data_IF_690119983057
#
_entry.id   IF_690119983057
#
_cell.length_a   1.000
_cell.length_b   1.000
_cell.length_c   1.000
_cell.angle_alpha   90.00
_cell.angle_beta   90.00
_cell.angle_gamma   90.00
#
_symmetry.space_group_name_H-M   'P 1'
#
loop_
_entity.id
_entity.type
_entity.pdbx_description
1 polymer ?
#
# COMPACT_ATOMS: atom_id res chain seq x y z
N UNK A 1 -12.06 -5.18 7.95
CA UNK A 1 -11.69 -3.64 9.23
C UNK A 1 -10.17 -3.97 9.31
N UNK A 2 -9.06 -4.60 9.19
CA UNK A 2 -7.54 -5.01 8.86
C UNK A 2 -7.20 -3.35 8.79
N UNK A 3 -7.43 -2.69 7.29
CA UNK A 3 -6.99 -1.81 6.92
C UNK A 3 -7.57 -0.29 7.54
N UNK A 4 -8.96 -0.46 7.89
CA UNK A 4 -9.53 0.45 8.88
C UNK A 4 -9.02 0.70 10.10
N UNK A 5 -8.43 -0.38 10.70
CA UNK A 5 -8.14 -0.04 11.98
C UNK A 5 -6.46 -1.01 12.01
N UNK A 6 -5.20 -0.37 11.22
CA UNK A 6 -4.37 -0.56 11.58
C UNK A 6 -3.66 -0.85 12.36
N UNK A 7 -4.16 0.17 13.91
CA UNK A 7 -3.28 0.52 15.14
C UNK A 7 -4.23 -0.35 16.79
N UNK A 8 -4.75 -1.48 15.77
CA UNK A 8 -5.54 -2.47 16.81
C UNK A 8 -5.09 -3.82 16.82
N UNK A 9 -5.47 -4.63 17.78
CA UNK A 9 -5.20 -6.04 17.67
C UNK A 9 -6.28 -6.74 17.19
N UNK A 10 -6.05 -8.17 16.91
CA UNK A 10 -7.10 -8.68 16.01
C UNK A 10 -8.47 -8.70 16.54
N UNK A 11 -8.82 -8.91 17.63
CA UNK A 11 -9.88 -8.91 18.61
C UNK A 11 -10.40 -7.64 18.17
N UNK A 12 -9.79 -6.28 18.84
CA UNK A 12 -10.41 -5.19 18.83
C UNK A 12 -10.87 -4.49 17.19
N UNK A 13 -9.81 -5.50 16.33
CA UNK A 13 -10.36 -4.75 14.92
C UNK A 13 -11.08 -5.45 14.34
N UNK A 14 -11.75 -6.97 15.19
CA UNK A 14 -12.77 -8.02 14.86
C UNK A 14 -14.12 -6.87 15.19
N UNK A 15 -14.16 -6.52 16.50
CA UNK A 15 -15.03 -5.91 17.60
C UNK A 15 -15.53 -5.12 16.89
N UNK A 16 -14.56 -3.95 16.24
CA UNK A 16 -14.47 -2.33 15.26
C UNK A 16 -15.51 -2.91 14.15
N UNK A 17 -15.16 -3.99 13.80
CA UNK A 17 -15.61 -4.58 12.14
C UNK A 17 -16.97 -5.31 12.61
N UNK A 18 -17.44 -5.34 13.23
CA UNK A 18 -18.63 -5.95 13.45
C UNK A 18 -19.85 -4.91 14.01
N UNK A 19 -20.64 -4.68 13.05
CA UNK A 19 -21.48 -3.83 13.31
C UNK A 19 -23.08 -4.28 14.16
N UNK A 20 -23.19 -5.55 13.58
CA UNK A 20 -24.80 -5.88 14.29
C UNK A 20 -24.60 -6.93 15.22
N UNK A 21 -23.98 -8.02 14.92
CA UNK A 21 -23.89 -9.06 15.33
C UNK A 21 -22.89 -9.20 17.32
N UNK A 22 -23.26 -9.53 18.09
CA UNK A 22 -22.27 -9.63 18.67
C UNK A 22 -20.77 -10.29 18.57
N UNK A 23 -20.05 -10.54 18.79
CA UNK A 23 -18.79 -10.83 18.16
C UNK A 23 -18.80 -12.29 18.59
N UNK A 24 -18.81 -13.08 18.70
CA UNK A 24 -18.93 -14.50 19.20
C UNK A 24 -17.55 -14.58 20.05
N UNK A 25 -16.87 -14.99 21.20
CA UNK A 25 -15.63 -14.69 21.60
C UNK A 25 -14.99 -16.35 21.23
N UNK A 26 -14.22 -15.32 19.76
CA UNK A 26 -13.25 -16.26 19.57
C UNK A 26 -11.79 -16.62 20.24
N UNK A 27 -11.68 -17.83 20.64
CA UNK A 27 -10.51 -18.05 21.27
C UNK A 27 -8.93 -17.73 20.24
N UNK A 28 -8.10 -17.74 20.93
CA UNK A 28 -6.80 -17.49 20.36
C UNK A 28 -6.65 -18.94 19.04
N UNK A 29 -6.92 -19.65 19.39
CA UNK A 29 -6.58 -21.77 18.73
C UNK A 29 -7.88 -21.39 17.35
N UNK A 30 -9.24 -20.07 17.67
CA UNK A 30 -9.78 -20.00 16.79
C UNK A 30 -9.60 -19.50 15.73
N UNK A 31 -8.30 -18.22 16.10
CA UNK A 31 -7.92 -17.21 14.93
C UNK A 31 -6.65 -17.99 14.70
N UNK A 32 -6.29 -18.36 15.23
CA UNK A 32 -4.70 -19.29 14.89
C UNK A 32 -5.20 -20.22 13.46
N UNK A 33 -6.39 -21.25 13.54
CA UNK A 33 -6.92 -21.72 12.79
C UNK A 33 -7.58 -21.33 11.68
N UNK A 34 -7.79 -20.17 11.73
CA UNK A 34 -8.55 -19.01 10.47
C UNK A 34 -7.11 -18.47 9.73
N UNK A 35 -6.24 -18.32 10.50
CA UNK A 35 -4.88 -17.45 10.29
C UNK A 35 -4.47 -19.12 9.44
N UNK A 36 -4.48 -19.99 9.59
CA UNK A 36 -3.42 -21.40 8.96
C UNK A 36 -4.62 -21.79 7.66
N UNK A 37 -5.63 -21.40 7.61
CA UNK A 37 -6.86 -21.67 6.40
C UNK A 37 -6.32 -20.45 5.64
N UNK A 38 -6.40 -19.24 5.59
CA UNK A 38 -6.19 -18.35 4.83
C UNK A 38 -4.60 -18.31 4.25
N UNK A 39 -3.59 -18.96 4.99
CA UNK A 39 -2.30 -19.24 4.23
C UNK A 39 -2.12 -20.27 3.90
N UNK A 40 -2.83 -21.54 3.82
CA UNK A 40 -3.01 -22.86 3.02
C UNK A 40 -3.36 -22.13 1.60
N UNK A 41 -4.49 -21.27 1.51
CA UNK A 41 -5.18 -20.98 0.04
C UNK A 41 -4.68 -19.36 -0.12
N UNK A 42 -3.40 -19.28 0.32
CA UNK A 42 -2.73 -18.04 -0.41
C UNK A 42 -2.79 -17.71 -1.75
N UNK A 43 -2.56 -18.83 -2.70
CA UNK A 43 -2.07 -18.91 -3.80
C UNK A 43 -3.57 -18.86 -4.63
N UNK A 44 -4.72 -19.20 -4.26
CA UNK A 44 -6.04 -19.57 -4.62
C UNK A 44 -6.30 -18.23 -4.56
N UNK A 45 -6.12 -17.60 -3.27
CA UNK A 45 -6.72 -16.60 -2.82
C UNK A 45 -6.60 -15.37 -4.13
N UNK A 46 -5.19 -15.01 -3.96
CA UNK A 46 -4.28 -14.41 -4.94
C UNK A 46 -5.00 -14.40 -6.41
N UNK A 47 -4.80 -16.08 -6.59
CA UNK A 47 -4.89 -15.87 -8.46
C UNK A 47 -7.03 -15.60 -8.52
N UNK A 48 -7.72 -16.01 -7.16
CA UNK A 48 -9.19 -15.84 -7.92
C UNK A 48 -9.71 -14.27 -7.24
N UNK A 49 -8.91 -13.42 -6.99
CA UNK A 49 -8.92 -12.14 -6.77
C UNK A 49 -8.67 -11.59 -7.91
N UNK A 50 -7.48 -11.55 -8.38
CA UNK A 50 -7.07 -10.97 -9.62
C UNK A 50 -8.08 -11.15 -10.49
N UNK A 51 -8.65 -12.77 -10.99
CA UNK A 51 -9.27 -12.88 -11.94
C UNK A 51 -11.22 -12.26 -11.57
N UNK A 52 -10.99 -12.15 -10.58
CA UNK A 52 -13.10 -11.68 -9.98
C UNK A 52 -12.82 -10.17 -10.37
N UNK A 53 -11.74 -9.74 -9.83
CA UNK A 53 -11.52 -8.12 -9.98
C UNK A 53 -11.79 -7.46 -11.30
N UNK A 54 -11.48 -8.58 -12.93
CA UNK A 54 -11.90 -7.96 -13.88
C UNK A 54 -13.40 -7.67 -14.18
N UNK A 55 -14.25 -8.46 -13.10
CA UNK A 55 -15.72 -7.92 -13.17
C UNK A 55 -16.13 -6.68 -12.75
N UNK A 56 -15.83 -6.28 -11.56
CA UNK A 56 -15.96 -5.38 -11.07
C UNK A 56 -15.21 -3.77 -11.64
N UNK A 57 -13.86 -3.94 -12.10
CA UNK A 57 -13.13 -3.00 -13.08
C UNK A 57 -12.22 -3.81 -13.89
N UNK A 58 -12.06 -3.32 -15.33
CA UNK A 58 -11.59 -3.69 -16.28
C UNK A 58 -10.02 -3.48 -15.92
N UNK A 59 -9.00 -5.00 -16.34
CA UNK A 59 -7.30 -4.38 -15.18
C UNK A 59 -6.72 -4.16 -16.72
N UNK A 60 -6.30 -2.91 -16.63
CA UNK A 60 -5.01 -2.54 -17.53
C UNK A 60 -3.25 -3.23 -17.42
N UNK A 61 -3.03 -4.48 -17.95
CA UNK A 61 -2.22 -4.99 -17.79
C UNK A 61 -1.30 -4.81 -18.94
N UNK A 62 -1.59 -3.55 -19.49
CA UNK A 62 -0.17 -3.32 -20.71
C UNK A 62 1.15 -3.07 -20.04
N UNK A 63 0.99 -2.54 -18.94
CA UNK A 63 2.04 -2.59 -17.92
C UNK A 63 2.04 -2.93 -16.69
N UNK A 64 3.30 -3.71 -15.77
CA UNK A 64 2.91 -4.57 -14.80
C UNK A 64 3.78 -3.92 -13.99
N UNK A 65 3.70 -3.90 -12.73
CA UNK A 65 5.30 -3.26 -11.76
C UNK A 65 5.41 -3.82 -10.70
N UNK A 66 7.09 -4.42 -10.76
CA UNK A 66 7.12 -5.33 -9.48
C UNK A 66 8.07 -4.69 -8.41
N UNK A 67 7.62 -5.13 -7.44
CA UNK A 67 7.91 -4.62 -6.37
C UNK A 67 8.85 -5.25 -5.38
N UNK A 68 9.67 -5.13 -4.78
CA UNK A 68 10.38 -5.65 -3.87
C UNK A 68 10.93 -4.66 -2.81
N UNK A 69 10.37 -5.44 -1.09
CA UNK A 69 10.94 -4.69 -0.56
C UNK A 69 11.29 -5.69 0.76
N UNK A 70 12.43 -4.64 1.47
CA UNK A 70 12.67 -6.01 2.53
C UNK A 70 11.97 -5.61 3.93
N UNK A 71 12.02 -6.19 4.54
CA UNK A 71 11.06 -6.10 6.47
C UNK A 71 12.20 -7.03 6.54
N UNK A 72 12.44 -6.34 8.41
CA UNK A 72 13.63 -6.66 9.09
C UNK A 72 12.74 -7.06 10.34
N UNK A 73 12.55 -8.24 10.68
CA UNK A 73 12.34 -8.43 12.27
C UNK A 73 13.51 -9.05 12.96
N UNK A 74 13.03 -8.09 14.13
CA UNK A 74 13.83 -8.01 15.26
C UNK A 74 13.22 -9.50 15.76
N UNK A 75 14.14 -10.93 16.31
CA UNK A 75 13.38 -12.04 16.68
C UNK A 75 13.59 -11.61 18.17
N UNK A 76 12.29 -11.57 19.36
CA UNK A 76 12.73 -11.90 20.42
C UNK A 76 13.06 -12.47 21.15
N UNK A 77 14.81 -11.75 21.69
CA UNK A 77 15.85 -12.56 21.84
C UNK A 77 15.18 -13.78 22.94
N UNK A 78 15.49 -15.04 23.42
CA UNK A 78 15.59 -16.04 24.38
C UNK A 78 15.85 -14.91 25.34
N UNK A 79 15.43 -14.87 26.68
CA UNK A 79 15.90 -13.79 27.94
C UNK A 79 17.33 -14.32 28.25
N UNK A 80 18.07 -13.37 28.65
CA UNK A 80 19.00 -13.69 28.95
C UNK A 80 19.25 -14.57 30.23
N UNK A 81 19.47 -15.99 29.70
CA UNK A 81 19.83 -16.39 31.59
C UNK A 81 21.64 -15.41 31.49
N UNK A 82 21.69 -15.00 32.87
CA UNK A 82 22.36 -14.04 33.53
C UNK A 82 23.78 -14.73 32.93
N UNK A 83 24.11 -15.27 32.50
CA UNK A 83 25.89 -15.57 32.06
C UNK A 83 26.66 -16.07 30.65
N UNK A 84 25.85 -15.23 29.69
CA UNK A 84 26.44 -15.11 28.70
C UNK A 84 26.25 -13.29 27.77
N UNK A 85 27.17 -12.32 27.60
CA UNK A 85 26.74 -10.99 27.21
C UNK A 85 27.31 -11.07 26.04
N UNK A 86 27.44 -12.04 24.61
CA UNK A 86 27.49 -11.92 23.79
C UNK A 86 26.70 -13.22 22.41
N UNK A 87 25.17 -12.85 22.76
CA UNK A 87 24.21 -13.45 21.50
C UNK A 87 23.80 -12.30 20.89
N UNK A 88 24.40 -12.19 19.36
CA UNK A 88 24.05 -11.34 18.23
C UNK A 88 22.71 -11.58 17.82
N UNK A 89 21.79 -10.51 18.04
CA UNK A 89 20.46 -10.67 17.72
C UNK A 89 20.54 -10.62 16.33
N UNK A 90 20.42 -11.83 15.65
CA UNK A 90 19.60 -12.42 14.87
C UNK A 90 18.76 -11.95 13.65
N UNK A 91 18.85 -10.86 13.35
CA UNK A 91 17.80 -10.38 12.49
C UNK A 91 17.31 -11.37 11.37
N UNK A 92 15.76 -11.63 11.13
CA UNK A 92 15.38 -12.22 10.26
C UNK A 92 14.82 -11.40 8.97
N UNK A 93 15.91 -11.53 7.93
CA UNK A 93 15.27 -10.47 6.92
C UNK A 93 14.03 -11.31 6.08
N UNK A 94 12.83 -10.59 5.58
CA UNK A 94 11.31 -11.36 5.08
C UNK A 94 11.55 -10.20 3.98
N UNK A 95 11.94 -10.93 2.19
CA UNK A 95 11.21 -10.62 1.28
C UNK A 95 10.14 -10.73 0.50
N UNK A 96 9.42 -9.67 0.48
CA UNK A 96 8.25 -9.51 -0.55
C UNK A 96 8.49 -8.94 -1.99
N UNK A 97 8.22 -9.62 -2.95
CA UNK A 97 7.71 -9.26 -4.27
C UNK A 97 6.33 -8.96 -4.54
N UNK A 98 6.31 -7.60 -5.26
CA UNK A 98 4.64 -7.37 -5.55
C UNK A 98 4.14 -7.02 -6.41
N UNK A 99 3.05 -7.92 -7.48
CA UNK A 99 3.12 -7.65 -8.95
C UNK A 99 1.56 -6.93 -8.81
N UNK A 100 1.69 -5.12 -9.57
CA UNK A 100 0.09 -4.85 -9.92
C UNK A 100 0.34 -4.41 -11.06
N UNK A 101 -1.13 -4.37 -11.57
CA UNK A 101 -1.18 -3.60 -12.82
C UNK A 101 -0.79 -2.42 -13.40
N UNK A 102 -0.88 -1.58 -14.54
CA UNK A 102 -0.89 -0.22 -14.86
C UNK A 102 -1.15 1.00 -13.56
N UNK A 103 -2.50 0.48 -13.08
CA UNK A 103 -3.24 1.28 -12.05
C UNK A 103 -2.61 1.19 -10.53
N UNK A 104 -1.90 0.26 -10.31
CA UNK A 104 -1.19 0.17 -9.27
C UNK A 104 -2.37 -0.90 -8.52
N UNK A 105 -3.04 -1.86 -9.18
CA UNK A 105 -4.09 -2.50 -8.42
C UNK A 105 -3.28 -3.96 -8.29
N UNK A 106 -2.89 -4.67 -6.83
CA UNK A 106 -2.18 -6.04 -6.68
C UNK A 106 -2.83 -7.43 -7.97
N UNK A 107 -2.26 -7.78 -8.03
CA UNK A 107 -1.72 -8.92 -9.11
C UNK A 107 -1.93 -10.45 -8.07
N UNK A 108 -0.39 -10.29 -7.78
CA UNK A 108 0.13 -11.43 -6.96
C UNK A 108 1.08 -10.82 -6.00
N UNK A 109 1.42 -11.45 -4.86
CA UNK A 109 2.54 -11.56 -4.35
C UNK A 109 3.46 -12.75 -3.95
N UNK A 110 4.69 -12.64 -3.78
CA UNK A 110 5.44 -13.79 -2.85
C UNK A 110 6.19 -13.02 -1.96
N UNK A 111 6.50 -14.08 -1.13
CA UNK A 111 7.55 -13.71 0.52
C UNK A 111 8.82 -14.91 0.13
N UNK A 112 9.52 -14.95 0.63
CA UNK A 112 11.09 -15.85 0.92
C UNK A 112 12.07 -14.99 2.09
N UNK A 113 11.92 -16.15 3.17
CA UNK A 113 12.99 -15.72 3.65
C UNK A 113 14.85 -15.77 3.19
N UNK A 114 15.61 -16.07 2.20
CA UNK A 114 16.15 -16.57 1.58
C UNK A 114 16.01 -15.78 0.53
N UNK A 115 16.73 -14.60 0.04
CA UNK A 115 16.90 -13.69 -1.02
C UNK A 115 16.81 -14.05 -2.55
N UNK A 116 16.61 -15.13 -2.51
CA UNK A 116 16.88 -16.07 -4.18
C UNK A 116 15.33 -17.13 -3.89
N UNK A 117 14.83 -17.12 -3.37
CA UNK A 117 13.49 -18.37 -3.56
C UNK A 117 12.28 -17.45 -4.07
N UNK A 118 11.66 -17.19 -4.78
CA UNK A 118 10.30 -16.70 -4.84
C UNK A 118 9.20 -17.78 -4.87
N UNK A 119 8.50 -18.10 -4.30
CA UNK A 119 6.95 -18.77 -4.32
C UNK A 119 6.19 -18.08 -5.23
N UNK A 120 6.01 -19.54 -6.31
CA UNK A 120 5.54 -19.24 -7.50
C UNK A 120 4.46 -18.15 -7.80
N UNK A 121 4.06 -17.33 -6.88
CA UNK A 121 2.89 -16.69 -7.57
C UNK A 121 2.85 -15.68 -8.11
N UNK A 122 3.80 -15.01 -8.41
CA UNK A 122 4.46 -13.82 -8.98
C UNK A 122 4.75 -14.09 -10.48
N UNK A 123 5.69 -15.37 -10.29
CA UNK A 123 6.44 -15.84 -11.49
C UNK A 123 5.08 -16.27 -12.60
N UNK A 124 3.89 -16.83 -11.80
CA UNK A 124 2.90 -17.80 -12.57
C UNK A 124 2.51 -16.30 -13.27
N UNK A 125 2.06 -15.43 -12.58
CA UNK A 125 0.82 -14.64 -12.76
C UNK A 125 1.94 -13.61 -13.57
N UNK A 126 3.06 -13.77 -13.86
CA UNK A 126 4.02 -12.98 -14.99
C UNK A 126 3.68 -13.69 -16.08
N UNK A 127 4.09 -14.94 -15.71
CA UNK A 127 3.95 -16.20 -17.28
C UNK A 127 1.99 -15.75 -17.75
N UNK A 128 1.38 -15.90 -16.85
CA UNK A 128 0.01 -15.82 -17.48
C UNK A 128 -0.03 -14.36 -18.33
N UNK A 129 0.40 -13.04 -18.01
CA UNK A 129 0.23 -12.30 -18.11
C UNK A 129 0.88 -11.97 -19.74
N UNK A 130 2.20 -12.54 -19.67
CA UNK A 130 2.75 -12.70 -21.05
C UNK A 130 2.31 -13.58 -21.83
N UNK A 131 1.67 -14.73 -21.55
CA UNK A 131 0.28 -15.50 -22.54
C UNK A 131 -0.62 -14.06 -23.02
N UNK A 132 -1.42 -13.91 -22.20
CA UNK A 132 -2.19 -13.70 -22.23
C UNK A 132 -2.65 -11.92 -23.30
N UNK A 133 -1.17 -11.29 -22.94
CA UNK A 133 -0.93 -10.19 -23.60
C UNK A 133 0.17 -10.04 -23.75
N UNK A 134 1.04 -10.68 -24.96
CA UNK A 134 2.83 -10.96 -25.04
C UNK A 134 3.28 -9.71 -25.12
N UNK A 135 2.17 -8.30 -25.37
CA UNK A 135 2.87 -7.03 -25.02
C UNK A 135 2.89 -5.87 -23.86
N UNK A 136 2.52 -6.89 -22.63
CA UNK A 136 3.05 -6.23 -21.61
C UNK A 136 3.87 -6.42 -21.27
N UNK A 137 4.78 -4.97 -20.67
CA UNK A 137 5.82 -4.31 -20.12
C UNK A 137 5.68 -4.72 -19.07
N UNK A 138 6.66 -4.85 -18.28
CA UNK A 138 7.47 -5.08 -16.81
C UNK A 138 7.99 -4.10 -16.14
N UNK A 139 7.67 -3.53 -15.53
CA UNK A 139 8.58 -2.69 -14.88
C UNK A 139 9.12 -2.48 -12.98
N UNK A 140 10.70 -2.74 -13.06
CA UNK A 140 10.91 -2.77 -11.92
C UNK A 140 10.77 -1.19 -10.98
N UNK A 141 10.41 -1.78 -9.85
CA UNK A 141 10.29 -0.28 -9.13
C UNK A 141 11.41 -0.18 -7.54
N UNK A 142 12.57 -0.89 -7.91
CA UNK A 142 13.69 -0.75 -7.28
C UNK A 142 14.90 -0.25 -8.35
N UNK A 143 15.57 0.77 -7.91
CA UNK A 143 17.02 0.85 -8.40
C UNK A 143 17.57 -0.31 -9.07
N UNK A 144 17.71 -1.05 -10.30
CA UNK A 144 18.90 -1.24 -11.13
C UNK A 144 19.92 -0.54 -10.70
N UNK A 145 21.15 -1.37 -9.81
CA UNK A 145 21.98 -1.21 -9.44
C UNK A 145 22.88 -2.22 -10.63
N UNK A 146 23.91 -1.73 -11.05
CA UNK A 146 25.11 -2.34 -12.20
C UNK A 146 25.35 -3.52 -11.35
N UNK A 147 25.94 -3.16 -10.14
CA UNK A 147 26.57 -4.05 -9.55
C UNK A 147 25.80 -5.51 -8.36
N UNK A 148 24.78 -5.30 -8.31
CA UNK A 148 23.61 -6.28 -8.21
C UNK A 148 22.53 -6.57 -9.35
N UNK A 149 23.25 -7.31 -9.88
CA UNK A 149 22.10 -8.18 -10.32
C UNK A 149 21.11 -8.41 -9.26
N UNK A 150 20.29 -8.08 -8.78
CA UNK A 150 19.18 -8.22 -8.04
C UNK A 150 18.22 -9.51 -8.75
N UNK A 151 18.16 -10.79 -8.86
CA UNK A 151 17.51 -11.45 -9.56
C UNK A 151 16.10 -10.90 -8.99
N UNK A 152 16.03 -9.86 -10.21
CA UNK A 152 14.43 -9.41 -10.03
C UNK A 152 13.37 -10.69 -10.75
N UNK A 153 13.25 -11.21 -9.99
CA UNK A 153 12.08 -12.89 -9.45
C UNK A 153 12.90 -13.65 -10.43
N UNK A 154 13.40 -14.86 -9.94
CA UNK A 154 13.91 -15.68 -11.04
C UNK A 154 13.38 -16.00 -12.27
N UNK A 155 14.29 -15.72 -13.46
CA UNK A 155 13.66 -16.04 -14.42
C UNK A 155 12.53 -15.12 -15.29
N UNK A 156 12.32 -13.75 -14.24
CA UNK A 156 11.72 -12.47 -15.08
C UNK A 156 12.21 -11.73 -15.15
N UNK A 157 12.58 -10.70 -16.52
CA UNK A 157 13.40 -10.23 -17.04
C UNK A 157 12.75 -8.73 -17.30
N UNK A 158 13.10 -7.03 -16.05
CA UNK A 158 12.10 -6.26 -16.19
C UNK A 158 12.50 -5.81 -17.91
N UNK A 159 11.36 -5.44 -18.64
CA UNK A 159 11.21 -4.51 -19.75
C UNK A 159 11.85 -3.39 -19.55
N UNK A 160 11.92 -2.73 -18.41
CA UNK A 160 12.19 -1.44 -17.48
C UNK A 160 12.22 -1.38 -16.04
N UNK A 161 12.25 0.74 -15.22
CA UNK A 161 12.04 0.43 -14.11
C UNK A 161 11.44 1.90 -13.92
N UNK A 162 10.91 2.11 -12.44
CA UNK A 162 10.45 3.13 -12.07
C UNK A 162 11.17 3.35 -10.65
N UNK A 163 11.26 4.52 -10.04
CA UNK A 163 11.53 4.63 -8.68
C UNK A 163 12.21 5.88 -8.24
N UNK A 164 11.78 5.91 -6.66
CA UNK A 164 11.98 7.12 -6.08
C UNK A 164 14.54 7.58 -5.91
N UNK A 165 14.36 8.72 -6.06
CA UNK A 165 15.29 9.38 -5.93
C UNK A 165 15.31 9.90 -4.76
N UNK A 166 16.22 9.48 -4.10
CA UNK A 166 16.45 10.51 -2.63
C UNK A 166 17.14 11.44 -2.43
N UNK A 167 16.34 13.03 -2.62
CA UNK A 167 16.72 14.05 -3.04
C UNK A 167 17.78 14.97 -1.92
N UNK A 168 17.34 14.25 -0.49
CA UNK A 168 18.52 14.82 0.35
C UNK A 168 19.25 14.28 0.42
N UNK A 169 19.70 13.07 -0.15
CA UNK A 169 21.45 11.93 -0.04
C UNK A 169 21.53 12.66 -1.63
N UNK A 170 21.66 12.77 -2.20
CA UNK A 170 21.85 12.87 -3.86
C UNK A 170 23.04 13.61 -3.88
N UNK A 171 23.80 13.86 -4.85
CA UNK A 171 25.14 14.62 -5.36
C UNK A 171 24.71 16.02 -5.68
N UNK A 172 25.58 16.94 -5.72
CA UNK A 172 25.56 18.45 -5.87
C UNK A 172 24.89 18.54 -7.01
N UNK A 173 25.22 18.13 -7.91
CA UNK A 173 24.57 18.73 -9.33
C UNK A 173 22.86 18.14 -9.30
N UNK A 174 22.46 16.97 -8.73
CA UNK A 174 21.23 16.83 -8.64
C UNK A 174 20.40 18.08 -7.70
N UNK A 175 20.69 18.01 -6.72
CA UNK A 175 20.65 18.83 -5.78
C UNK A 175 20.45 20.62 -6.57
N UNK A 176 21.52 20.57 -7.53
CA UNK A 176 21.21 22.33 -7.78
C UNK A 176 20.07 22.42 -8.84
N UNK A 177 20.11 21.23 -9.30
CA UNK A 177 19.02 20.72 -10.88
C UNK A 177 17.92 20.93 -9.70
N UNK A 178 17.43 20.05 -8.37
CA UNK A 178 16.36 20.45 -8.21
C UNK A 178 15.93 21.81 -7.67
N UNK A 179 16.81 22.37 -7.32
CA UNK A 179 16.62 23.90 -6.73
C UNK A 179 16.29 25.12 -7.81
N UNK A 180 17.25 24.52 -9.23
CA UNK A 180 16.61 25.91 -10.49
C UNK A 180 15.00 25.70 -10.85
N UNK A 181 14.67 26.89 -11.04
CA UNK A 181 13.56 27.11 -12.00
C UNK A 181 13.45 26.37 -13.04
N UNK A 182 12.00 26.51 -13.81
CA UNK A 182 12.11 25.39 -14.63
C UNK A 182 10.46 24.70 -14.76
N UNK A 183 9.79 25.12 -13.21
CA UNK A 183 8.69 24.06 -12.40
C UNK A 183 7.60 24.46 -13.51
N UNK A 184 6.64 23.17 -13.86
CA UNK A 184 5.16 23.09 -14.27
C UNK A 184 4.21 22.99 -13.75
N UNK A 185 2.88 23.40 -13.85
CA UNK A 185 2.22 23.36 -12.74
C UNK A 185 1.23 21.94 -13.29
N UNK A 186 0.82 20.95 -12.28
CA UNK A 186 0.91 19.37 -12.51
C UNK A 186 -0.71 19.62 -11.81
N UNK A 187 -1.78 19.78 -11.91
CA UNK A 187 -3.10 19.49 -11.39
C UNK A 187 -3.41 18.68 -10.54
N UNK A 188 -3.49 18.24 -9.08
CA UNK A 188 -3.61 16.85 -8.61
C UNK A 188 -5.23 17.21 -7.51
N UNK A 189 -5.47 16.43 -7.43
CA UNK A 189 -6.35 16.41 -6.15
C UNK A 189 -5.95 15.94 -5.14
N UNK A 190 -6.02 16.93 -3.94
CA UNK A 190 -5.27 16.81 -2.48
C UNK A 190 -6.22 16.23 -1.71
N UNK A 191 -6.04 15.62 -0.47
CA UNK A 191 -6.79 15.34 0.48
C UNK A 191 -7.92 16.18 0.97
N UNK A 192 -8.43 17.38 0.46
CA UNK A 192 -10.10 17.78 0.63
C UNK A 192 -10.05 18.25 -0.65
N UNK A 193 -10.36 17.12 -1.92
CA UNK A 193 -11.32 17.45 -2.82
C UNK A 193 -10.73 18.86 -3.52
N UNK A 194 -9.48 19.97 -3.04
CA UNK A 194 -9.39 20.86 -3.62
C UNK A 194 -7.79 20.33 -5.01
N UNK A 195 -8.80 21.03 -6.08
CA UNK A 195 -7.09 20.48 -7.16
C UNK A 195 -6.21 21.72 -6.48
N UNK A 196 -5.17 21.22 -6.47
CA UNK A 196 -3.70 21.66 -5.99
C UNK A 196 -2.74 21.74 -7.23
N UNK A 197 -1.77 22.90 -6.99
CA UNK A 197 -1.05 22.47 -8.38
C UNK A 197 0.08 21.72 -7.02
N UNK A 198 0.31 21.13 -8.20
CA UNK A 198 1.48 19.98 -7.63
C UNK A 198 2.79 20.50 -8.72
N UNK A 199 3.82 21.64 -8.52
CA UNK A 199 4.31 21.87 -9.34
C UNK A 199 6.00 20.32 -10.01
N UNK A 200 6.21 20.47 -11.24
CA UNK A 200 7.15 19.44 -12.06
C UNK A 200 7.89 19.62 -12.86
N UNK A 201 8.88 19.16 -12.59
CA UNK A 201 10.07 19.35 -13.97
C UNK A 201 10.36 18.06 -14.39
N UNK A 202 10.93 17.57 -15.13
CA UNK A 202 11.47 16.77 -16.04
C UNK A 202 12.95 17.11 -16.57
N UNK A 203 13.80 15.78 -17.05
CA UNK A 203 14.99 16.02 -17.61
C UNK A 203 14.93 14.37 -18.15
N UNK A 204 16.16 14.14 -19.28
CA UNK A 204 16.56 13.46 -19.64
C UNK A 204 18.14 13.27 -19.00
N UNK A 205 18.62 12.01 -18.12
CA UNK A 205 19.28 12.06 -18.09
C UNK A 205 20.63 10.91 -18.52
N UNK A 206 21.20 11.62 -19.49
CA UNK A 206 22.28 10.07 -19.94
C UNK A 206 21.78 9.10 -21.41
N UNK A 207 20.69 10.12 -21.38
CA UNK A 207 19.90 9.37 -22.97
C UNK A 207 19.14 8.13 -22.71
N UNK A 208 18.80 7.82 -21.22
CA UNK A 208 18.65 6.78 -20.83
C UNK A 208 17.41 6.61 -19.90
N UNK A 209 17.48 7.66 -19.30
CA UNK A 209 16.60 7.53 -17.87
C UNK A 209 15.97 9.13 -18.05
N UNK A 210 14.39 8.72 -17.62
CA UNK A 210 13.44 10.45 -17.23
C UNK A 210 13.25 10.41 -16.09
N UNK A 211 14.12 12.00 -15.18
CA UNK A 211 13.80 12.22 -14.20
C UNK A 211 12.77 13.32 -13.83
N UNK A 212 11.43 13.23 -13.20
CA UNK A 212 10.69 13.92 -12.14
C UNK A 212 11.04 14.54 -11.31
N UNK A 213 10.65 15.62 -11.05
CA UNK A 213 10.95 16.17 -9.57
C UNK A 213 9.74 16.94 -9.11
N UNK A 214 9.10 16.41 -8.00
CA UNK A 214 7.76 16.96 -7.57
C UNK A 214 7.49 18.16 -6.57
N UNK A 215 6.95 19.13 -6.41
CA UNK A 215 7.52 19.90 -5.46
C UNK A 215 5.73 19.86 -4.85
N UNK A 216 5.61 19.81 -3.52
CA UNK A 216 4.26 19.97 -2.96
C UNK A 216 4.51 20.95 -1.55
N UNK A 217 3.40 21.72 -1.47
CA UNK A 217 4.13 22.61 -0.52
C UNK A 217 3.95 22.33 0.56
N UNK A 218 2.43 21.82 0.96
CA UNK A 218 2.08 21.49 2.11
C UNK A 218 2.88 20.72 2.71
N UNK A 219 3.43 19.00 2.14
CA UNK A 219 4.69 18.40 2.54
C UNK A 219 6.02 19.18 2.96
N UNK A 220 6.40 20.20 2.26
CA UNK A 220 7.10 21.17 2.80
C UNK A 220 6.96 22.08 4.01
N UNK A 221 5.90 22.52 4.30
CA UNK A 221 5.56 22.84 5.33
C UNK A 221 5.81 21.80 6.95
N UNK A 222 4.84 20.64 6.41
CA UNK A 222 4.86 19.88 7.51
C UNK A 222 6.43 19.22 7.59
N UNK A 223 7.08 19.07 6.52
CA UNK A 223 8.32 18.36 7.31
C UNK A 223 9.43 19.66 7.78
N UNK A 224 9.38 20.90 7.26
CA UNK A 224 10.32 21.85 8.23
C UNK A 224 9.48 22.01 9.78
N UNK A 225 8.28 22.02 10.03
CA UNK A 225 7.24 21.56 10.98
C UNK A 225 8.02 21.03 11.92
N UNK A 226 8.43 19.40 11.16
CA UNK A 226 8.35 18.36 11.94
C UNK A 226 10.09 18.89 12.41
N UNK A 227 11.33 19.31 11.79
CA UNK A 227 12.55 19.63 11.73
C UNK A 227 13.14 20.26 12.79
N UNK A 228 12.10 21.49 12.90
CA UNK A 228 12.11 22.75 13.96
C UNK A 228 11.83 22.07 15.54
N UNK A 229 11.08 21.06 15.74
CA UNK A 229 10.55 20.59 16.61
C UNK A 229 11.79 19.71 17.26
N UNK A 230 12.70 19.11 15.90
CA UNK A 230 13.82 18.02 16.33
C UNK A 230 15.35 18.61 16.49
N UNK A 231 14.65 20.10 16.39
CA UNK A 231 16.56 20.74 16.58
C UNK A 231 17.02 20.02 14.79
N UNK A 232 16.90 19.99 13.99
CA UNK A 232 17.43 19.14 13.03
C UNK A 232 17.22 20.37 11.91
N UNK A 233 18.23 21.34 11.73
CA UNK A 233 18.31 22.44 10.39
C UNK A 233 18.66 22.06 9.13
N UNK A 234 19.56 20.65 9.02
CA UNK A 234 19.93 20.79 7.80
C UNK A 234 19.19 20.17 6.82
N UNK A 235 19.01 20.52 5.55
CA UNK A 235 18.03 19.81 4.36
C UNK A 235 16.86 21.22 4.15
N UNK A 236 16.78 22.04 5.07
CA UNK A 236 15.41 22.98 4.85
C UNK A 236 14.93 23.22 3.27
N UNK A 237 15.86 23.31 2.58
CA UNK A 237 15.46 23.34 1.14
C UNK A 237 15.02 22.85 0.52
N UNK A 238 15.33 21.40 0.63
CA UNK A 238 14.64 20.40 -0.10
C UNK A 238 13.09 19.75 0.33
N UNK A 239 12.99 20.24 1.72
CA UNK A 239 11.58 19.69 2.04
C UNK A 239 10.54 19.78 1.29
N UNK A 240 9.85 19.51 0.65
CA UNK A 240 8.44 18.77 -0.38
C UNK A 240 8.83 18.26 -1.77
N UNK A 241 10.13 18.37 -1.98
CA UNK A 241 10.70 17.57 -2.81
C UNK A 241 10.63 16.61 -2.96
N UNK A 242 9.81 15.74 -4.12
CA UNK A 242 10.02 13.70 -3.99
C UNK A 242 10.38 13.94 -6.11
N UNK A 243 11.38 12.99 -5.82
CA UNK A 243 12.06 12.75 -7.52
C UNK A 243 11.97 11.29 -7.76
N UNK A 244 11.49 11.19 -9.04
CA UNK A 244 11.34 9.54 -9.59
C UNK A 244 12.07 9.77 -11.15
N UNK A 245 12.80 8.31 -10.91
CA UNK A 245 13.34 8.13 -12.14
C UNK A 245 12.97 6.75 -12.65
N UNK A 246 12.76 6.82 -14.11
CA UNK A 246 12.00 5.59 -15.03
C UNK A 246 12.85 6.32 -16.50
N UNK A 247 13.06 4.39 -16.51
CA UNK A 247 13.57 3.73 -17.83
C UNK A 247 12.74 4.18 -19.27
N UNK A 248 11.16 4.69 -18.87
CA UNK A 248 10.05 4.79 -19.89
C UNK A 248 10.75 6.55 -20.24
N UNK A 249 11.11 7.14 -21.33
CA UNK A 249 11.45 8.28 -21.77
C UNK A 249 10.01 8.90 -22.27
N UNK A 250 9.05 8.04 -22.60
CA UNK A 250 7.62 8.31 -22.80
C UNK A 250 6.82 8.37 -21.86
N UNK A 251 7.26 8.52 -20.82
CA UNK A 251 6.27 8.23 -19.60
C UNK A 251 5.70 9.87 -19.19
N UNK A 252 4.58 9.87 -18.64
CA UNK A 252 4.09 11.71 -18.34
C UNK A 252 4.19 11.42 -17.09
N UNK A 253 4.31 12.96 -16.61
CA UNK A 253 4.95 13.20 -15.31
C UNK A 253 3.38 13.08 -14.27
N UNK A 254 1.93 12.86 -14.56
CA UNK A 254 0.97 12.71 -13.97
C UNK A 254 0.98 10.76 -13.87
N UNK A 255 0.70 9.58 -14.53
CA UNK A 255 1.26 8.42 -14.95
C UNK A 255 2.90 8.34 -13.83
N UNK A 256 3.73 8.73 -13.54
CA UNK A 256 4.92 8.15 -12.84
C UNK A 256 4.24 9.14 -11.34
N UNK A 257 3.71 10.29 -11.17
CA UNK A 257 3.23 10.72 -9.61
C UNK A 257 2.43 9.52 -9.02
N UNK A 258 1.47 9.19 -9.90
CA UNK A 258 0.47 8.38 -9.35
C UNK A 258 1.01 6.96 -9.17
N UNK A 259 1.80 6.29 -10.07
CA UNK A 259 2.33 5.11 -9.74
C UNK A 259 3.09 5.26 -8.75
N UNK A 260 4.04 5.87 -8.64
CA UNK A 260 5.31 5.73 -7.02
C UNK A 260 4.29 6.29 -6.51
N UNK A 261 3.53 7.31 -5.71
CA UNK A 261 2.49 7.44 -4.35
C UNK A 261 1.74 6.17 -4.43
N UNK A 262 0.79 5.14 -5.58
CA UNK A 262 0.33 4.27 -5.05
C UNK A 262 1.53 2.76 -4.62
N UNK A 263 2.32 3.36 -4.96
CA UNK A 263 3.66 2.16 -4.28
C UNK A 263 4.28 2.69 -2.90
N UNK A 264 4.26 4.06 -2.78
CA UNK A 264 4.83 3.94 -1.43
C UNK A 264 3.60 3.54 -0.37
N UNK A 265 2.37 4.34 -1.07
CA UNK A 265 1.13 4.28 -0.35
C UNK A 265 1.01 2.25 0.28
N UNK A 266 1.37 1.26 -0.60
CA UNK A 266 1.26 0.15 -0.34
C UNK A 266 2.71 -0.09 1.12
N UNK A 267 3.70 0.22 0.72
CA UNK A 267 5.10 -0.29 1.96
C UNK A 267 4.66 0.82 2.93
N UNK A 268 3.97 1.80 2.86
CA UNK A 268 3.24 2.64 4.53
C UNK A 268 2.72 1.47 5.03
N UNK A 269 1.62 0.65 4.43
CA UNK A 269 0.68 0.05 5.26
C UNK A 269 1.49 -0.92 5.71
N UNK A 270 2.32 -2.15 5.05
CA UNK A 270 2.71 -2.83 5.87
C UNK A 270 4.37 -2.51 6.09
N UNK A 271 4.61 -1.50 6.34
CA UNK A 271 5.17 -1.17 7.30
C UNK A 271 4.93 -0.67 8.42
N UNK A 272 3.64 -0.01 8.56
CA UNK A 272 3.07 0.11 9.85
C UNK A 272 2.68 -0.41 10.73
N UNK A 273 1.99 -1.67 9.51
CA UNK A 273 1.89 -2.69 11.32
C UNK A 273 2.96 -3.69 11.53
N UNK A 274 3.76 -2.82 11.40
CA UNK A 274 5.24 -3.76 11.84
C UNK A 274 5.58 -3.23 13.07
N UNK A 275 5.50 -1.65 12.90
CA UNK A 275 5.52 -1.09 14.03
C UNK A 275 4.74 -1.51 15.25
N UNK A 276 3.92 -1.50 14.76
CA UNK A 276 2.79 -2.19 16.51
C UNK A 276 2.81 -3.19 17.16
N UNK A 277 3.37 -4.08 16.36
CA UNK A 277 4.03 -5.81 16.62
C UNK A 277 5.58 -5.65 17.99
N UNK A 278 6.42 -4.74 17.22
CA UNK A 278 7.28 -4.69 18.21
C UNK A 278 7.24 -3.93 19.14
N UNK A 279 5.88 -3.24 19.82
CA UNK A 279 5.42 -2.39 21.04
C UNK A 279 5.02 -4.07 22.30
N UNK A 280 4.28 -5.01 21.01
CA UNK A 280 3.56 -5.85 22.20
C UNK A 280 4.28 -7.43 22.38
N UNK A 281 5.00 -7.06 23.76
CA UNK A 281 5.83 -8.44 24.21
C UNK A 281 5.11 -9.70 23.99
N UNK A 282 3.93 -9.80 23.64
CA UNK A 282 2.69 -11.17 23.52
C UNK A 282 3.16 -11.75 22.36
N UNK A 283 2.67 -11.06 21.28
CA UNK A 283 3.04 -11.47 19.84
C UNK A 283 4.37 -12.73 20.20
N UNK A 284 4.18 -14.13 19.97
CA UNK A 284 4.84 -14.76 19.46
C UNK A 284 4.89 -14.63 17.67
N UNK A 285 5.70 -14.25 16.40
CA UNK A 285 5.70 -14.22 15.64
C UNK A 285 6.05 -15.65 15.10
N UNK A 286 4.81 -16.38 14.81
CA UNK A 286 5.14 -17.61 14.07
C UNK A 286 4.89 -17.10 12.58
N UNK A 287 5.94 -18.14 11.95
CA UNK A 287 6.00 -17.89 9.99
C UNK A 287 4.36 -18.27 9.65
N UNK A 288 3.42 -18.61 10.22
CA UNK A 288 1.69 -18.62 9.69
C UNK A 288 1.49 -17.41 10.04
N UNK A 289 1.60 -17.04 11.38
CA UNK A 289 1.12 -15.11 11.41
C UNK A 289 1.29 -14.36 10.54
N UNK A 290 2.92 -14.17 10.28
CA UNK A 290 3.48 -13.40 9.51
C UNK A 290 2.78 -13.95 8.08
N UNK A 291 2.99 -14.82 7.33
CA UNK A 291 2.24 -15.34 6.54
C UNK A 291 0.15 -14.35 5.82
N UNK A 292 -0.28 -14.58 7.19
CA UNK A 292 -1.50 -14.60 7.31
C UNK A 292 -1.25 -12.87 6.88
N UNK A 293 -0.66 -12.20 7.72
CA UNK A 293 -0.36 -11.04 8.01
C UNK A 293 -0.82 -10.52 6.50
N UNK A 294 0.18 -10.84 5.38
CA UNK A 294 0.52 -10.75 4.27
C UNK A 294 -0.56 -11.00 3.39
N UNK A 295 -1.27 -12.33 3.38
CA UNK A 295 -2.40 -12.80 2.45
C UNK A 295 -3.41 -11.46 2.91
N UNK A 296 -3.98 -11.31 4.31
CA UNK A 296 -4.50 -10.66 4.76
C UNK A 296 -4.86 -8.84 4.39
N UNK A 297 -3.69 -8.16 4.16
CA UNK A 297 -2.72 -7.05 3.52
C UNK A 297 -2.80 -6.90 2.30
N UNK A 298 -2.69 -8.15 1.15
CA UNK A 298 -2.96 -7.88 -0.12
C UNK A 298 -4.39 -7.81 -0.30
N UNK A 299 -5.21 -8.90 0.50
CA UNK A 299 -6.48 -8.57 0.02
C UNK A 299 -7.24 -7.29 0.32
N UNK A 300 -7.12 -6.79 1.78
CA UNK A 300 -7.36 -5.71 1.72
C UNK A 300 -7.16 -4.23 1.36
N UNK A 301 -5.74 -3.98 0.53
CA UNK A 301 -4.81 -3.22 -0.12
C UNK A 301 -5.38 -3.60 -1.67
N UNK A 302 -6.15 -4.62 -2.03
CA UNK A 302 -6.17 -4.55 -3.39
C UNK A 302 -8.23 -4.45 -3.43
N UNK A 303 -8.36 -4.79 -2.40
CA UNK A 303 -10.28 -3.94 -2.19
C UNK A 303 -10.18 -2.38 -1.61
N UNK A 304 -9.48 -2.13 -1.00
CA UNK A 304 -8.89 -0.39 -1.21
C UNK A 304 -8.78 0.28 -2.75
N UNK A 305 -7.76 -0.20 -3.40
CA UNK A 305 -7.33 0.16 -4.83
C UNK A 305 -8.27 -0.08 -5.69
N UNK A 306 -9.24 -1.23 -5.87
CA UNK A 306 -10.27 -1.49 -6.42
C UNK A 306 -12.04 -0.25 -6.02
N UNK A 307 -11.67 -0.03 -4.97
CA UNK A 307 -12.22 0.97 -4.29
C UNK A 307 -12.14 2.68 -5.22
N UNK A 308 -10.91 2.61 -4.89
CA UNK A 308 -10.58 3.81 -5.24
C UNK A 308 -10.56 4.61 -6.92
N UNK A 309 -9.81 3.23 -7.47
CA UNK A 309 -10.01 3.15 -9.15
C UNK A 309 -11.60 3.60 -9.32
N UNK A 310 -12.94 2.93 -8.75
CA UNK A 310 -13.97 3.38 -8.77
C UNK A 310 -14.70 4.25 -8.66
N UNK A 311 -13.74 4.65 -7.83
CA UNK A 311 -14.16 6.69 -7.67
C UNK A 311 -13.10 7.35 -8.17
N UNK A 312 -12.58 6.97 -9.81
CA UNK A 312 -11.63 7.37 -10.57
C UNK A 312 -10.07 8.03 -10.34
N UNK A 313 -9.80 7.23 -9.11
CA UNK A 313 -8.60 7.81 -8.08
C UNK A 313 -8.85 9.11 -7.47
N UNK A 314 -10.25 9.76 -7.29
CA UNK A 314 -10.44 11.31 -6.80
C UNK A 314 -9.58 11.26 -5.38
N UNK A 315 -9.91 10.16 -4.72
CA UNK A 315 -9.58 10.18 -3.27
C UNK A 315 -8.05 9.33 -3.18
N UNK A 316 -7.41 9.81 -1.81
CA UNK A 316 -6.47 8.77 -1.35
C UNK A 316 -7.12 7.52 -0.74
N UNK A 317 -6.34 6.51 -0.37
CA UNK A 317 -6.87 5.61 0.53
C UNK A 317 -6.92 5.99 2.12
N UNK A 318 -6.45 6.69 2.57
CA UNK A 318 -6.34 7.16 3.79
C UNK A 318 -7.70 7.98 3.96
N UNK A 319 -7.74 9.00 2.75
CA UNK A 319 -9.66 9.51 2.39
C UNK A 319 -10.80 8.69 2.62
N UNK A 320 -10.18 7.64 1.97
CA UNK A 320 -11.44 6.54 1.98
C UNK A 320 -11.86 5.99 3.08
N UNK A 321 -10.59 5.49 4.01
CA UNK A 321 -10.71 4.64 5.07
C UNK A 321 -11.27 5.74 5.97
N UNK A 322 -11.17 7.18 6.47
CA UNK A 322 -11.14 8.03 7.12
C UNK A 322 -12.74 7.97 7.53
N UNK A 323 -13.27 8.28 5.70
CA UNK A 323 -14.69 8.47 5.83
C UNK A 323 -15.66 7.11 6.09
N UNK A 324 -15.08 6.14 6.07
CA UNK A 324 -15.44 4.66 6.01
C UNK A 324 -15.26 4.57 7.48
N UNK A 325 -14.36 5.08 8.52
CA UNK A 325 -14.67 4.67 9.43
C UNK A 325 -15.33 5.44 10.68
N UNK A 326 -15.62 6.67 10.05
CA UNK A 326 -16.62 7.47 10.65
C UNK A 326 -18.26 7.43 10.51
N UNK A 327 -18.45 6.42 9.43
CA UNK A 327 -19.90 6.00 8.43
C UNK A 327 -20.49 5.09 9.85
N UNK A 328 -20.84 5.54 11.03
CA UNK A 328 -20.93 4.62 12.16
C UNK A 328 -22.38 4.89 12.33
N UNK A 329 -23.32 4.05 13.14
CA UNK A 329 -24.87 3.97 13.30
C UNK A 329 -24.51 3.92 14.78
N UNK A 330 -25.70 4.61 15.80
CA UNK A 330 -26.38 4.10 17.29
C UNK A 330 -27.90 3.81 16.87
N UNK A 331 -27.81 3.20 17.67
CA UNK A 331 -29.33 2.00 18.22
C UNK A 331 -30.00 3.34 18.77
N UNK A 332 -31.25 3.75 18.20
CA UNK A 332 -31.82 4.90 18.71
C UNK A 332 -33.05 4.22 19.85
N UNK A 333 -33.97 3.85 19.54
CA UNK A 333 -35.06 2.82 19.67
C UNK A 333 -35.02 1.38 19.13
N UNK A 334 -35.75 0.13 19.19
CA UNK A 334 -35.42 -0.96 18.83
C UNK A 334 -34.90 -1.35 18.02
N UNK A 335 -35.25 -1.59 16.70
CA UNK A 335 -34.65 -2.19 15.75
C UNK A 335 -34.33 -0.27 14.58
N UNK A 336 -34.03 0.39 14.88
CA UNK A 336 -33.44 1.47 14.12
C UNK A 336 -32.65 2.14 14.59
N UNK A 337 -31.30 2.18 13.78
CA UNK A 337 -30.17 2.79 13.67
C UNK A 337 -29.87 4.27 13.24
N UNK A 338 -29.53 5.22 13.81
CA UNK A 338 -29.13 6.91 13.14
C UNK A 338 -27.43 6.27 12.57
N UNK A 339 -27.67 7.03 11.64
CA UNK A 339 -26.18 6.92 10.68
C UNK A 339 -25.85 8.52 11.17
N UNK A 340 -24.95 8.69 11.84
CA UNK A 340 -24.34 10.10 12.14
C UNK A 340 -23.61 10.93 11.48
N UNK A 341 -22.99 10.62 10.44
CA UNK A 341 -21.77 10.93 9.08
C UNK A 341 -22.55 10.74 8.01
N UNK A 342 -21.89 11.41 7.34
CA UNK A 342 -21.98 11.65 5.71
C UNK A 342 -21.45 12.29 5.01
N UNK A 343 -20.76 12.07 4.14
CA UNK A 343 -19.57 12.95 3.58
C UNK A 343 -19.83 12.90 1.86
N UNK A 344 -18.68 13.71 0.94
CA UNK A 344 -18.47 13.75 -0.44
C UNK A 344 -18.18 12.29 -0.76
N UNK A 345 -16.99 11.84 -0.08
CA UNK A 345 -16.49 10.31 -0.48
C UNK A 345 -17.62 9.29 -0.06
N UNK A 346 -18.63 9.22 0.75
CA UNK A 346 -19.67 8.88 1.08
C UNK A 346 -20.66 8.86 -0.32
N UNK A 347 -20.54 9.88 -0.61
CA UNK A 347 -21.83 10.08 -1.52
C UNK A 347 -21.29 9.56 -3.08
N UNK A 348 -19.97 9.70 -3.22
CA UNK A 348 -19.16 9.41 -4.53
C UNK A 348 -18.89 7.72 -4.75
N UNK A 349 -19.12 6.85 -2.97
CA UNK A 349 -19.23 5.52 -2.66
C UNK A 349 -20.48 5.01 -3.03
N UNK A 350 -21.94 5.80 -2.42
CA UNK A 350 -23.01 5.54 -3.41
C UNK A 350 -23.41 5.33 -4.39
N UNK A 351 -22.97 6.53 -5.12
CA UNK A 351 -22.94 6.53 -6.87
C UNK A 351 -22.37 5.61 -7.75
N UNK A 352 -20.47 5.56 -7.22
CA UNK A 352 -20.66 3.85 -7.76
C UNK A 352 -20.68 2.91 -7.65
N UNK A 353 -21.02 2.72 -6.42
CA UNK A 353 -21.42 1.17 -5.67
C UNK A 353 -23.03 1.12 -5.60
N UNK A 354 -23.63 2.03 -6.18
CA UNK A 354 -25.33 1.88 -6.43
C UNK A 354 -25.97 1.53 -5.16
N UNK A 355 -25.22 2.10 -4.25
CA UNK A 355 -25.96 2.06 -2.59
C UNK A 355 -26.43 3.27 -1.99
N UNK A 356 -27.26 3.11 -0.90
CA UNK A 356 -28.66 3.82 -0.23
C UNK A 356 -27.82 4.60 1.23
N UNK A 357 -26.27 5.15 0.85
CA UNK A 357 -25.78 5.41 1.81
C UNK A 357 -25.70 6.56 2.83
N UNK A 358 -27.16 7.36 1.90
CA UNK A 358 -27.42 9.08 2.56
C UNK A 358 -28.69 8.97 3.51
N UNK A 359 -29.36 7.69 3.22
CA UNK A 359 -30.40 7.26 4.36
C UNK A 359 -30.00 7.55 5.95
N UNK A 360 -30.01 8.17 6.56
CA UNK A 360 -29.90 8.59 8.31
C UNK A 360 -30.44 7.49 9.11
N UNK A 361 -31.73 7.41 8.77
CA UNK A 361 -32.05 5.80 9.71
C UNK A 361 -32.39 4.98 8.89
N UNK A 362 -31.94 3.75 9.71
CA UNK A 362 -32.33 2.42 8.95
C UNK A 362 -32.56 1.07 9.90
N UNK A 363 -33.56 0.53 9.92
CA UNK A 363 -33.57 -0.71 10.38
C UNK A 363 -32.70 -1.61 10.14
N UNK A 364 -32.64 -2.70 11.24
CA UNK A 364 -31.89 -3.58 11.53
C UNK A 364 -31.37 -4.52 9.84
N UNK A 365 -33.13 -4.74 9.52
CA UNK A 365 -33.17 -5.33 8.14
C UNK A 365 -32.20 -4.70 6.96
N UNK A 366 -32.45 -3.85 7.04
CA UNK A 366 -31.90 -2.39 5.41
C UNK A 366 -30.55 -2.98 6.07
N UNK A 367 -29.87 -3.12 7.41
CA UNK A 367 -28.67 -2.79 7.04
C UNK A 367 -28.00 -4.17 6.77
N UNK A 368 -28.62 -5.32 7.06
CA UNK A 368 -28.63 -6.48 6.83
C UNK A 368 -27.88 -6.53 5.25
N UNK A 369 -29.29 -6.24 4.68
CA UNK A 369 -29.66 -5.99 3.40
C UNK A 369 -28.29 -5.32 2.12
N UNK A 370 -27.71 -4.16 2.89
CA UNK A 370 -26.81 -3.45 2.68
C UNK A 370 -25.82 -4.22 2.60
N UNK A 371 -25.64 -4.94 4.06
CA UNK A 371 -24.04 -5.65 4.33
C UNK A 371 -23.67 -7.26 3.54
N UNK A 372 -25.00 -7.33 2.08
CA UNK A 372 -25.10 -8.88 2.26
C UNK A 372 -24.69 -8.63 0.57
N UNK A 373 -24.60 -7.75 -0.18
CA UNK A 373 -24.59 -7.40 -1.30
C UNK A 373 -23.04 -8.30 -2.09
#
# INVERSE_FOLDING_TARGET
>A
SYMMYPDCTWNEAIEKGLYFEEPGTFSEEDIDSALSLIVRFQKDIQKWIYEHSGSILARDTSAAFLNHTEYTFSSPGTMPSDSQPNTRRTNSVLHQTFLTDRHGIPIAYDLSTSGIMLNQSVSNAVTKLKRDNPKTCFYSTAPVRPETELPICAGVSSDGYIYGLPVHTADAEFKDWVLKDGYQELKVLNENYQTIPLLYKERIFENKEKQFVYYHELQARQQRLSRESTGKRAGLKLDGYIAIATSSLNADALTAYRLYSGLRHMEKIFRTSKSQYDSSATFIWTSTRINAHFVIGFISFTIMRLLQAKLDFQFSIDQIRTSLQRYNCVQIAGNIYEFTYYDEILDSCERALKLELHNKYRSQLQIRRLLRY
#
